data_IF_214627494541
#
_entry.id   IF_214627494541
#
_cell.length_a   1.000
_cell.length_b   1.000
_cell.length_c   1.000
_cell.angle_alpha   90.00
_cell.angle_beta   90.00
_cell.angle_gamma   90.00
#
_symmetry.space_group_name_H-M   'P 1'
#
loop_
_entity.id
_entity.type
_entity.pdbx_description
1 polymer ?
#
# COMPACT_ATOMS: atom_id res chain seq x y z
N UNK A 1 45.36 -58.80 -53.08
CA UNK A 1 43.83 -58.08 -52.72
C UNK A 1 43.68 -56.86 -53.71
N UNK A 2 42.72 -57.30 -54.81
CA UNK A 2 42.82 -55.92 -56.26
C UNK A 2 42.84 -55.05 -55.43
N UNK A 3 42.91 -53.73 -56.09
CA UNK A 3 42.64 -53.27 -57.42
C UNK A 3 40.78 -52.55 -57.81
N UNK A 4 40.74 -52.01 -58.30
CA UNK A 4 41.08 -51.20 -59.80
C UNK A 4 40.79 -49.51 -60.07
N UNK A 5 40.58 -48.80 -60.36
CA UNK A 5 40.24 -47.33 -61.01
C UNK A 5 38.78 -47.25 -61.21
N UNK A 6 38.63 -46.09 -61.61
CA UNK A 6 37.62 -45.05 -62.74
C UNK A 6 36.47 -44.41 -62.66
N UNK A 7 36.00 -43.50 -63.09
CA UNK A 7 34.74 -42.94 -63.02
C UNK A 7 33.15 -43.14 -63.91
N UNK A 8 32.18 -42.14 -63.69
CA UNK A 8 31.72 -41.67 -64.91
C UNK A 8 29.86 -42.43 -65.10
N UNK A 9 29.01 -41.46 -65.02
CA UNK A 9 28.15 -41.41 -65.40
C UNK A 9 26.43 -42.11 -65.20
N UNK A 10 25.75 -41.64 -64.91
CA UNK A 10 24.15 -41.04 -65.67
C UNK A 10 23.14 -42.08 -64.94
N UNK A 11 22.16 -40.63 -64.48
CA UNK A 11 21.02 -40.88 -65.37
C UNK A 11 20.02 -41.36 -64.70
N UNK A 12 18.77 -41.48 -63.63
CA UNK A 12 17.83 -42.24 -63.31
C UNK A 12 16.57 -41.72 -62.43
N UNK A 13 15.10 -41.55 -63.47
CA UNK A 13 13.92 -40.59 -62.79
C UNK A 13 13.18 -41.87 -61.59
N UNK A 14 12.61 -40.48 -60.56
CA UNK A 14 11.76 -40.89 -60.23
C UNK A 14 11.02 -41.88 -59.45
N UNK A 15 10.88 -41.02 -58.29
CA UNK A 15 9.47 -40.88 -57.02
C UNK A 15 9.82 -40.48 -55.84
N UNK A 16 8.82 -39.36 -55.62
CA UNK A 16 8.36 -38.69 -54.58
C UNK A 16 7.93 -39.47 -53.44
N UNK A 17 8.81 -39.39 -52.16
CA UNK A 17 7.76 -39.88 -51.19
C UNK A 17 6.60 -38.83 -50.33
N UNK A 18 5.97 -38.62 -49.86
CA UNK A 18 4.74 -37.61 -49.66
C UNK A 18 5.03 -36.75 -48.84
N UNK A 19 4.35 -35.33 -48.59
CA UNK A 19 4.22 -34.39 -48.12
C UNK A 19 2.95 -34.49 -46.95
N UNK A 20 3.33 -35.39 -46.08
CA UNK A 20 1.91 -34.93 -45.33
C UNK A 20 2.82 -35.95 -43.88
N UNK A 21 2.03 -34.75 -42.65
CA UNK A 21 2.92 -35.09 -41.78
C UNK A 21 3.71 -33.51 -40.85
N UNK A 22 3.36 -32.42 -41.19
CA UNK A 22 3.54 -31.46 -40.73
C UNK A 22 2.19 -30.49 -40.53
N UNK A 23 1.37 -30.77 -41.24
CA UNK A 23 -0.27 -30.40 -41.07
C UNK A 23 -1.05 -30.78 -40.18
N UNK A 24 -0.95 -32.29 -40.01
CA UNK A 24 -1.52 -33.18 -38.79
C UNK A 24 -1.31 -32.90 -37.91
N UNK A 25 0.46 -32.42 -37.22
CA UNK A 25 0.86 -31.75 -35.84
C UNK A 25 0.40 -30.40 -35.96
N UNK A 26 0.29 -29.72 -37.02
CA UNK A 26 0.11 -28.02 -36.51
C UNK A 26 -1.29 -27.84 -36.33
N UNK A 27 -2.23 -28.91 -36.52
CA UNK A 27 -3.53 -29.30 -36.15
C UNK A 27 -3.85 -29.59 -35.01
N UNK A 28 -3.28 -30.42 -34.91
CA UNK A 28 -3.19 -31.23 -33.20
C UNK A 28 -2.41 -29.90 -32.25
N UNK A 29 -1.55 -29.40 -32.54
CA UNK A 29 -1.67 -28.39 -31.94
C UNK A 29 -2.01 -27.22 -31.48
N UNK A 30 -2.89 -26.67 -32.79
CA UNK A 30 -3.51 -26.03 -32.64
C UNK A 30 -5.17 -26.09 -31.86
N UNK A 31 -5.48 -27.32 -31.68
CA UNK A 31 -6.52 -28.29 -31.07
C UNK A 31 -6.02 -28.00 -29.70
N UNK A 32 -4.87 -28.25 -29.27
CA UNK A 32 -4.43 -28.09 -27.95
C UNK A 32 -3.89 -26.90 -27.34
N UNK A 33 -4.29 -26.09 -28.51
CA UNK A 33 -3.68 -24.41 -28.00
C UNK A 33 -5.42 -23.95 -27.53
N UNK A 34 -6.30 -24.74 -28.43
CA UNK A 34 -7.70 -24.32 -28.36
C UNK A 34 -8.66 -24.83 -27.21
N UNK A 35 -8.12 -25.39 -26.53
CA UNK A 35 -8.40 -26.40 -25.09
C UNK A 35 -7.96 -26.10 -24.05
N UNK A 36 -6.51 -25.18 -23.94
CA UNK A 36 -5.85 -24.06 -22.39
C UNK A 36 -6.66 -22.96 -22.60
N UNK A 37 -7.59 -23.05 -23.33
CA UNK A 37 -8.78 -21.65 -23.15
C UNK A 37 -9.89 -21.85 -21.94
N UNK A 38 -8.89 -22.82 -20.97
CA UNK A 38 -10.43 -23.13 -20.49
C UNK A 38 -10.81 -21.96 -19.56
N UNK A 39 -12.44 -21.67 -18.98
CA UNK A 39 -12.94 -20.74 -18.99
C UNK A 39 -13.55 -20.54 -17.67
N UNK A 40 -12.46 -20.85 -16.36
CA UNK A 40 -11.99 -21.03 -15.38
C UNK A 40 -10.68 -20.86 -14.60
N UNK A 41 -10.20 -19.98 -15.78
CA UNK A 41 -8.95 -19.47 -15.02
C UNK A 41 -9.29 -18.03 -13.52
N UNK A 42 -8.90 -18.46 -12.57
CA UNK A 42 -9.58 -17.22 -11.39
C UNK A 42 -8.82 -16.14 -11.59
N UNK A 43 -7.95 -15.98 -12.58
CA UNK A 43 -6.92 -14.59 -13.06
C UNK A 43 -7.36 -14.50 -14.49
N UNK A 44 -8.45 -14.37 -14.87
CA UNK A 44 -9.23 -13.73 -16.02
C UNK A 44 -8.33 -13.07 -16.55
N UNK A 45 -7.31 -12.51 -17.78
CA UNK A 45 -6.72 -10.87 -17.68
C UNK A 45 -7.90 -9.81 -18.12
N UNK A 46 -9.29 -10.36 -18.73
CA UNK A 46 -9.96 -9.49 -19.09
C UNK A 46 -10.70 -8.66 -17.73
N UNK A 47 -10.54 -9.60 -16.95
CA UNK A 47 -11.40 -8.78 -15.20
C UNK A 47 -10.12 -7.78 -14.81
N UNK A 48 -8.50 -8.69 -14.78
CA UNK A 48 -7.77 -7.97 -14.53
C UNK A 48 -7.32 -6.57 -15.22
N UNK A 49 -7.71 -6.48 -16.60
CA UNK A 49 -7.58 -5.50 -17.17
C UNK A 49 -8.89 -4.37 -16.86
N UNK A 50 -10.24 -4.61 -16.90
CA UNK A 50 -11.23 -4.39 -16.47
C UNK A 50 -10.87 -3.40 -14.55
N UNK A 51 -10.59 -4.16 -13.57
CA UNK A 51 -10.18 -4.02 -12.92
C UNK A 51 -9.53 -2.52 -12.68
N UNK A 52 -7.96 -2.82 -13.76
CA UNK A 52 -7.02 -1.72 -13.51
C UNK A 52 -7.54 -0.55 -14.06
N UNK A 53 -8.51 -1.11 -14.93
CA UNK A 53 -9.16 0.21 -16.04
C UNK A 53 -10.25 0.97 -14.65
N UNK A 54 -10.98 0.28 -14.31
CA UNK A 54 -11.68 1.30 -12.92
C UNK A 54 -10.86 1.23 -12.02
N UNK A 55 -9.69 0.94 -11.63
CA UNK A 55 -8.48 1.22 -11.02
C UNK A 55 -8.32 2.99 -11.70
N UNK A 56 -7.60 2.93 -12.88
CA UNK A 56 -7.52 3.85 -13.61
C UNK A 56 -8.57 5.08 -13.26
N UNK A 57 -9.73 5.08 -13.71
CA UNK A 57 -11.06 6.05 -13.75
C UNK A 57 -11.22 6.24 -12.70
N UNK A 58 -10.70 6.33 -11.27
CA UNK A 58 -10.99 6.85 -10.13
C UNK A 58 -11.06 8.14 -9.94
N UNK A 59 -12.26 9.27 -9.56
CA UNK A 59 -12.36 10.43 -10.35
C UNK A 59 -11.42 11.05 -9.00
N UNK A 60 -10.56 11.90 -9.63
CA UNK A 60 -9.61 12.81 -8.89
C UNK A 60 -10.41 13.54 -7.63
N UNK A 61 -9.90 12.64 -6.25
CA UNK A 61 -11.40 13.00 -5.45
C UNK A 61 -10.73 14.36 -5.00
N UNK A 62 -11.95 14.92 -5.48
CA UNK A 62 -12.08 16.32 -5.13
C UNK A 62 -13.07 16.61 -3.49
N UNK A 63 -12.30 16.66 -2.30
CA UNK A 63 -13.31 16.94 -1.40
C UNK A 63 -13.62 18.43 -1.27
N UNK A 64 -14.74 18.28 -0.97
CA UNK A 64 -15.47 19.83 -0.92
C UNK A 64 -15.00 20.71 0.14
N UNK A 65 -14.43 20.25 1.53
CA UNK A 65 -13.82 20.85 2.74
C UNK A 65 -12.50 20.57 2.81
N UNK A 66 -11.46 20.45 1.48
CA UNK A 66 -10.20 20.45 1.26
C UNK A 66 -9.69 21.89 0.12
N UNK A 67 -10.27 22.82 0.39
CA UNK A 67 -9.73 24.04 -0.72
C UNK A 67 -8.20 24.09 -1.16
N UNK A 68 -7.95 24.41 -2.31
CA UNK A 68 -6.44 24.42 -2.67
C UNK A 68 -5.77 25.52 -1.71
N UNK A 69 -6.31 26.38 -1.36
CA UNK A 69 -5.46 27.68 -0.34
C UNK A 69 -4.98 26.89 0.99
N UNK A 70 -5.90 25.89 1.55
CA UNK A 70 -5.53 24.90 2.81
C UNK A 70 -3.84 24.61 2.93
N UNK A 71 -3.49 24.82 3.63
CA UNK A 71 -2.19 24.35 3.95
C UNK A 71 -1.72 22.63 4.08
N UNK A 72 -3.10 21.71 4.01
CA UNK A 72 -3.21 20.51 3.84
C UNK A 72 -3.73 19.85 2.78
N UNK A 73 -4.02 20.69 1.53
CA UNK A 73 -4.30 20.37 0.48
C UNK A 73 -3.29 19.29 -0.77
N UNK A 74 -2.68 19.60 -0.64
CA UNK A 74 -1.40 19.02 -1.45
C UNK A 74 -1.33 17.59 -1.08
N UNK A 75 -1.32 17.39 0.87
CA UNK A 75 -1.04 16.13 1.26
C UNK A 75 -2.20 15.11 1.21
N UNK A 76 -3.71 15.54 1.47
CA UNK A 76 -4.52 15.26 1.32
C UNK A 76 -5.23 14.73 -0.28
N UNK A 77 -4.45 15.35 -1.03
CA UNK A 77 -4.91 15.40 -2.48
C UNK A 77 -4.17 14.10 -2.91
N UNK A 78 -3.07 13.63 -2.85
CA UNK A 78 -1.85 13.33 -3.18
C UNK A 78 -2.27 11.98 -2.80
N UNK A 79 -2.20 11.71 -1.08
CA UNK A 79 -2.68 10.69 -0.30
C UNK A 79 -4.33 9.62 -0.57
N UNK A 80 -5.49 10.52 -0.90
CA UNK A 80 -6.21 10.47 -1.75
C UNK A 80 -6.20 9.43 -2.93
N UNK A 81 -5.40 10.43 -3.80
CA UNK A 81 -4.82 9.55 -4.90
C UNK A 81 -3.96 8.61 -5.37
N UNK A 82 -3.76 8.28 -3.85
CA UNK A 82 -2.67 6.71 -3.97
C UNK A 82 -3.63 5.78 -3.49
N UNK A 83 -4.99 6.10 -3.36
CA UNK A 83 -6.04 5.62 -2.31
C UNK A 83 -5.68 5.05 -0.38
N UNK A 84 -4.83 5.69 -0.05
CA UNK A 84 -4.39 5.65 1.33
C UNK A 84 -5.24 6.24 2.20
N UNK A 85 -6.60 7.06 1.60
CA UNK A 85 -7.17 7.81 2.23
C UNK A 85 -8.64 7.86 1.59
N UNK A 86 -9.82 7.74 1.68
CA UNK A 86 -11.02 8.05 1.72
C UNK A 86 -11.66 9.17 2.37
N UNK A 87 -12.53 9.96 1.76
CA UNK A 87 -13.45 10.79 2.33
C UNK A 87 -14.83 9.88 2.86
N UNK A 88 -15.73 10.71 3.71
CA UNK A 88 -16.79 9.94 4.62
C UNK A 88 -17.94 9.69 3.11
N UNK A 89 -18.14 8.34 3.40
CA UNK A 89 -19.28 7.42 2.56
C UNK A 89 -20.36 7.42 3.33
N UNK A 90 -21.43 7.46 2.67
CA UNK A 90 -23.21 7.49 3.16
C UNK A 90 -23.39 6.03 3.85
N UNK A 91 -24.75 5.77 4.69
CA UNK A 91 -24.76 4.86 4.86
C UNK A 91 -25.22 3.98 3.53
N UNK A 92 -25.23 3.81 2.19
CA UNK A 92 -25.38 2.69 1.23
C UNK A 92 -24.52 2.95 0.90
N UNK A 93 -23.38 3.10 1.01
CA UNK A 93 -21.39 3.53 0.92
C UNK A 93 -21.31 4.57 -0.09
N UNK A 94 -21.84 5.47 -0.63
CA UNK A 94 -21.54 6.20 -1.87
C UNK A 94 -20.91 7.58 -1.28
N UNK A 95 -19.93 7.65 -2.16
CA UNK A 95 -19.02 9.13 -1.01
C UNK A 95 -19.32 10.57 -1.71
N UNK A 96 -19.59 10.83 0.04
CA UNK A 96 -20.22 12.60 0.59
C UNK A 96 -19.29 13.49 0.06
N UNK A 97 -18.12 13.07 -0.71
CA UNK A 97 -17.44 14.74 -0.92
C UNK A 97 -16.41 15.57 0.52
N UNK A 98 -17.36 14.38 1.13
CA UNK A 98 -16.34 15.32 2.40
C UNK A 98 -15.31 14.62 2.98
N UNK A 99 -14.19 14.90 3.11
CA UNK A 99 -12.91 14.68 3.95
C UNK A 99 -12.72 14.53 5.40
N UNK A 100 -13.49 16.19 6.14
CA UNK A 100 -13.55 15.77 7.49
C UNK A 100 -12.37 16.27 8.17
N UNK A 101 -10.97 16.65 7.58
CA UNK A 101 -9.87 17.27 7.72
C UNK A 101 -9.56 18.02 9.28
N UNK A 102 -10.65 18.18 9.66
CA UNK A 102 -10.56 18.36 11.13
C UNK A 102 -10.79 17.54 12.14
N UNK A 103 -11.28 16.38 11.86
CA UNK A 103 -11.75 15.17 12.60
C UNK A 103 -10.67 14.50 13.31
N UNK A 104 -10.91 13.98 14.55
CA UNK A 104 -9.83 13.10 15.36
C UNK A 104 -9.55 11.73 14.13
N UNK A 105 -8.53 11.58 14.23
CA UNK A 105 -8.41 10.00 13.89
C UNK A 105 -8.03 9.00 14.84
N UNK A 106 -8.29 7.67 14.54
CA UNK A 106 -8.32 6.84 15.26
C UNK A 106 -6.86 6.05 15.10
N UNK A 107 -6.82 5.21 16.29
CA UNK A 107 -5.76 4.32 16.30
C UNK A 107 -5.96 2.64 14.57
N UNK A 108 -7.33 2.48 14.84
CA UNK A 108 -7.52 1.66 13.42
C UNK A 108 -7.08 2.55 12.09
N UNK A 109 -7.92 3.60 12.25
CA UNK A 109 -7.60 4.32 11.02
C UNK A 109 -6.26 4.79 10.49
N UNK A 110 -5.15 5.27 11.61
CA UNK A 110 -3.64 5.07 11.02
C UNK A 110 -3.11 3.79 10.84
N UNK A 111 -3.75 2.68 11.06
CA UNK A 111 -2.87 1.07 11.14
C UNK A 111 -3.73 1.47 9.73
N UNK A 112 -4.46 1.33 9.23
CA UNK A 112 -5.47 1.03 7.66
C UNK A 112 -4.03 1.89 7.07
N UNK A 113 -3.99 3.45 7.25
CA UNK A 113 -3.25 4.60 6.47
C UNK A 113 -1.61 4.11 6.48
N UNK A 114 -1.23 3.80 7.01
CA UNK A 114 0.33 3.16 7.51
C UNK A 114 0.13 2.23 6.36
N UNK A 115 -0.32 0.79 7.16
CA UNK A 115 0.04 -0.35 5.87
C UNK A 115 -0.41 -0.18 4.72
N UNK A 116 -1.46 0.58 4.04
CA UNK A 116 -1.49 1.11 2.88
C UNK A 116 -0.46 2.21 2.13
N UNK A 117 0.18 3.04 2.76
CA UNK A 117 0.89 4.23 2.54
C UNK A 117 2.16 3.09 2.50
N UNK A 118 2.50 1.86 2.84
CA UNK A 118 3.63 0.94 3.21
C UNK A 118 3.57 -0.05 2.51
N UNK A 119 2.25 -0.24 0.98
CA UNK A 119 2.09 -0.62 0.14
C UNK A 119 2.15 -2.63 0.95
N UNK A 120 1.32 -2.40 1.77
CA UNK A 120 1.40 -3.85 2.27
C UNK A 120 -0.15 -4.76 2.02
N UNK A 121 -0.11 -5.67 1.50
CA UNK A 121 -1.04 -6.37 1.34
C UNK A 121 -1.97 -7.22 2.25
N UNK A 122 -2.76 -6.64 2.51
CA UNK A 122 -3.49 -7.56 3.97
C UNK A 122 -3.85 -8.91 3.65
N UNK A 123 -4.30 -9.03 2.75
CA UNK A 123 -4.37 -10.44 2.36
C UNK A 123 -3.22 -11.42 2.66
N UNK A 124 -1.49 -11.06 2.41
CA UNK A 124 -0.80 -12.03 2.72
C UNK A 124 -0.15 -12.00 3.90
N UNK A 125 -0.82 -11.30 4.75
CA UNK A 125 -0.72 -11.66 6.09
C UNK A 125 -0.86 -12.69 6.64
N UNK A 126 -0.85 -12.89 8.44
CA UNK A 126 -1.46 -13.75 8.93
C UNK A 126 -3.09 -13.26 9.16
N UNK A 127 -3.93 -14.04 9.43
CA UNK A 127 -5.38 -13.85 9.33
C UNK A 127 -5.84 -14.17 10.79
N UNK A 128 -4.85 -14.69 11.45
CA UNK A 128 -5.02 -14.44 13.04
C UNK A 128 -5.24 -13.46 13.55
N UNK A 129 -5.94 -12.88 14.81
CA UNK A 129 -5.32 -11.75 15.89
C UNK A 129 -5.39 -12.11 17.52
N UNK A 130 -4.18 -11.58 17.96
CA UNK A 130 -4.72 -11.75 19.53
C UNK A 130 -5.32 -10.94 20.07
N UNK A 131 -4.96 -9.98 19.77
CA UNK A 131 -5.91 -8.42 20.55
C UNK A 131 -7.57 -8.39 20.25
N UNK A 132 -8.11 -9.02 21.34
CA UNK A 132 -9.52 -9.80 21.39
C UNK A 132 -10.71 -8.79 20.52
N UNK A 133 -10.75 -7.66 20.92
CA UNK A 133 -11.13 -6.52 20.43
C UNK A 133 -11.35 -6.11 18.51
N UNK A 134 -10.02 -6.83 18.24
CA UNK A 134 -10.06 -7.02 16.76
C UNK A 134 -10.63 -8.30 16.07
N UNK A 135 -11.12 -9.22 16.50
CA UNK A 135 -11.62 -10.09 16.16
C UNK A 135 -13.16 -9.88 15.14
N UNK A 136 -13.52 -9.12 15.66
CA UNK A 136 -15.02 -8.27 14.80
C UNK A 136 -14.78 -7.05 14.54
N UNK A 137 -13.49 -6.57 14.52
CA UNK A 137 -13.59 -4.94 14.06
C UNK A 137 -13.07 -5.01 12.53
N UNK A 138 -13.77 -3.51 11.89
CA UNK A 138 -13.19 -3.68 10.47
C UNK A 138 -11.58 -3.81 10.06
N UNK A 139 -10.95 -2.89 11.49
CA UNK A 139 -9.52 -2.86 11.26
C UNK A 139 -9.07 -4.08 10.99
N UNK A 140 -9.47 -5.19 11.68
CA UNK A 140 -9.11 -6.57 11.61
C UNK A 140 -7.75 -7.04 11.10
N UNK A 141 -7.99 -7.12 9.51
CA UNK A 141 -6.81 -7.13 8.41
C UNK A 141 -5.54 -6.53 8.65
N UNK A 142 -5.73 -5.24 9.25
CA UNK A 142 -4.90 -4.46 9.82
C UNK A 142 -3.82 -4.25 10.86
N UNK A 143 -5.15 -4.98 11.85
CA UNK A 143 -4.24 -5.48 12.91
C UNK A 143 -3.80 -6.62 12.89
N UNK A 144 -4.15 -7.72 12.59
CA UNK A 144 -3.13 -8.65 12.00
C UNK A 144 -1.83 -9.15 11.22
N UNK A 145 -1.85 -7.86 10.41
CA UNK A 145 -0.55 -7.59 9.89
C UNK A 145 0.35 -6.76 10.85
N UNK A 146 -0.41 -6.10 11.94
CA UNK A 146 0.38 -5.52 12.57
C UNK A 146 0.95 -6.08 13.70
N UNK A 147 0.31 -6.94 14.41
CA UNK A 147 1.09 -7.78 15.09
C UNK A 147 2.27 -9.31 14.50
N UNK A 148 1.85 -9.11 13.63
CA UNK A 148 2.44 -10.13 12.58
C UNK A 148 4.07 -9.30 12.48
N UNK A 149 4.19 -8.21 11.90
CA UNK A 149 5.10 -6.99 12.15
C UNK A 149 5.99 -6.53 13.27
N UNK A 150 5.31 -7.48 14.44
CA UNK A 150 5.33 -7.07 15.63
C UNK A 150 5.46 -5.34 16.35
N UNK A 151 3.91 -4.49 15.61
CA UNK A 151 4.38 -2.95 15.92
C UNK A 151 4.21 -2.61 17.62
N UNK A 152 4.50 -1.82 17.89
CA UNK A 152 5.30 -1.98 18.62
C UNK A 152 3.84 -1.46 19.88
N UNK A 153 2.74 -0.33 19.29
CA UNK A 153 1.59 0.01 19.92
C UNK A 153 0.49 -0.94 20.00
N UNK A 154 0.58 -2.31 20.02
CA UNK A 154 -0.11 -3.62 19.97
C UNK A 154 0.27 -4.19 21.63
N UNK A 155 1.54 -4.24 21.58
CA UNK A 155 2.04 -4.34 23.20
C UNK A 155 1.06 -4.16 23.93
N UNK A 156 0.58 -2.67 24.06
CA UNK A 156 -0.12 -1.90 25.05
C UNK A 156 -1.56 -1.94 24.80
N UNK A 157 -2.57 -3.41 23.79
CA UNK A 157 -3.44 -3.61 23.67
C UNK A 157 -4.69 -2.36 23.43
N UNK A 158 -4.23 -1.12 22.91
CA UNK A 158 -4.66 -0.26 22.90
C UNK A 158 -6.31 -0.19 22.67
N UNK A 159 -7.50 0.62 22.75
CA UNK A 159 -8.65 0.57 22.17
C UNK A 159 -8.37 1.45 20.89
N UNK A 160 -9.11 0.36 19.99
CA UNK A 160 -8.72 0.58 18.58
C UNK A 160 -9.60 2.17 17.92
N UNK A 161 -10.68 2.23 18.53
CA UNK A 161 -11.21 3.21 18.29
C UNK A 161 -11.12 4.35 18.96
N UNK A 162 -10.36 5.02 20.01
CA UNK A 162 -9.88 6.10 20.74
C UNK A 162 -9.26 6.97 18.99
N UNK A 163 -8.74 8.37 19.62
CA UNK A 163 -8.59 8.81 19.37
C UNK A 163 -6.68 8.63 19.43
N UNK A 164 -5.99 8.75 18.27
CA UNK A 164 -4.17 8.41 17.87
C UNK A 164 -3.54 9.84 18.51
N UNK A 165 -2.32 9.37 19.13
CA UNK A 165 -1.32 10.44 19.77
C UNK A 165 -0.51 11.21 18.46
N UNK A 166 -0.55 12.27 18.85
CA UNK A 166 0.88 12.54 17.47
C UNK A 166 2.21 11.71 17.67
N UNK A 167 2.46 11.27 18.74
CA UNK A 167 3.39 10.36 18.76
C UNK A 167 3.15 9.17 18.49
N UNK A 168 2.07 8.60 19.01
CA UNK A 168 1.29 6.75 17.92
C UNK A 168 1.85 7.37 16.46
N UNK A 169 0.88 8.04 15.94
CA UNK A 169 1.02 8.56 14.38
C UNK A 169 2.39 7.94 14.13
N UNK A 170 3.45 9.08 14.85
CA UNK A 170 4.83 8.82 13.68
C UNK A 170 5.38 7.03 13.90
N UNK A 171 4.65 6.80 15.40
CA UNK A 171 5.77 5.12 15.67
C UNK A 171 4.73 4.33 14.97
N UNK A 172 3.57 4.34 14.59
CA UNK A 172 2.85 3.41 13.77
C UNK A 172 3.31 3.23 12.61
N UNK A 173 3.58 4.46 11.59
CA UNK A 173 4.19 4.75 10.67
C UNK A 173 5.40 4.38 10.14
N UNK A 174 6.75 4.65 11.34
CA UNK A 174 7.06 4.28 11.27
C UNK A 174 7.70 2.67 10.83
N UNK A 175 6.64 1.72 12.53
CA UNK A 175 6.62 0.34 12.28
C UNK A 175 5.82 0.02 10.80
N UNK A 176 5.08 0.31 10.28
CA UNK A 176 4.22 0.00 8.87
C UNK A 176 5.85 0.25 7.78
N UNK A 177 6.28 1.05 7.90
CA UNK A 177 7.29 0.93 7.01
C UNK A 177 8.66 0.39 7.21
N UNK A 178 8.90 -0.40 8.31
CA UNK A 178 9.71 -1.30 8.85
C UNK A 178 11.31 -0.32 8.95
N UNK A 179 10.79 1.07 9.30
CA UNK A 179 11.90 1.82 9.75
C UNK A 179 12.84 1.29 10.66
N UNK A 180 14.38 1.38 10.85
CA UNK A 180 15.02 1.42 11.97
C UNK A 180 15.30 2.88 12.57
N UNK A 181 14.71 2.65 13.56
CA UNK A 181 14.74 4.03 14.56
C UNK A 181 15.59 3.79 15.49
N UNK A 182 17.08 4.51 15.34
CA UNK A 182 18.08 5.05 16.33
C UNK A 182 17.72 5.55 17.21
N UNK A 183 18.42 5.34 18.30
CA UNK A 183 18.30 6.12 19.58
C UNK A 183 18.82 7.24 19.61
N UNK A 184 17.94 8.49 19.83
CA UNK A 184 18.25 9.38 19.90
C UNK A 184 17.56 10.58 20.70
N UNK A 185 17.71 11.69 20.94
CA UNK A 185 16.88 12.71 21.38
C UNK A 185 16.28 13.92 20.69
N UNK A 186 15.18 13.77 20.98
CA UNK A 186 14.17 14.97 19.82
C UNK A 186 14.60 16.77 20.44
N UNK A 187 14.70 17.36 19.67
CA UNK A 187 14.78 18.91 20.29
C UNK A 187 13.71 19.73 21.19
N UNK A 188 12.97 19.00 20.91
CA UNK A 188 11.53 19.49 21.93
C UNK A 188 11.85 19.30 23.18
N UNK A 189 11.37 20.12 24.01
CA UNK A 189 11.41 20.07 25.37
C UNK A 189 10.50 18.81 26.31
N UNK A 190 9.29 19.14 25.83
CA UNK A 190 8.05 18.19 26.06
C UNK A 190 8.52 16.76 25.61
N UNK A 191 9.35 16.35 24.95
CA UNK A 191 9.32 14.88 24.45
C UNK A 191 10.31 14.25 25.63
N UNK A 192 10.90 14.75 26.40
CA UNK A 192 12.23 14.52 26.91
C UNK A 192 11.77 12.83 28.21
N UNK A 193 12.55 11.68 27.99
CA UNK A 193 11.63 10.67 28.22
C UNK A 193 10.33 10.12 27.97
N UNK A 194 9.91 10.81 26.81
CA UNK A 194 8.70 9.94 26.07
C UNK A 194 9.29 8.78 25.23
N UNK A 195 8.26 7.69 25.80
CA UNK A 195 8.55 6.30 25.11
C UNK A 195 8.67 6.87 23.84
N UNK A 196 8.29 7.28 22.69
CA UNK A 196 8.64 7.77 21.61
C UNK A 196 9.16 8.88 21.18
N UNK A 197 10.12 9.25 21.70
CA UNK A 197 11.09 10.31 21.87
C UNK A 197 12.51 10.28 20.24
N UNK A 198 12.65 9.34 20.33
CA UNK A 198 13.63 8.45 19.35
C UNK A 198 12.57 8.94 17.99
N UNK A 199 11.11 8.05 18.33
CA UNK A 199 10.77 8.36 17.09
C UNK A 199 10.14 9.65 16.41
N UNK A 200 10.15 10.45 17.29
CA UNK A 200 9.97 12.25 17.02
C UNK A 200 10.96 12.32 16.73
N UNK A 201 12.14 12.80 17.42
CA UNK A 201 13.72 13.04 16.93
C UNK A 201 14.19 12.41 15.30
N UNK A 202 13.58 11.21 15.18
CA UNK A 202 13.90 10.76 13.65
C UNK A 202 12.62 11.51 12.68
N UNK A 203 11.55 11.90 12.94
CA UNK A 203 10.82 12.30 11.84
C UNK A 203 10.85 13.85 12.13
N UNK A 204 11.16 14.61 12.86
CA UNK A 204 11.70 15.67 12.50
C UNK A 204 12.46 16.25 11.75
N UNK A 205 13.96 15.22 11.89
CA UNK A 205 15.09 15.51 11.34
C UNK A 205 14.87 15.21 9.60
N UNK A 206 13.62 14.48 9.71
CA UNK A 206 13.29 13.80 8.25
C UNK A 206 12.65 15.05 7.91
N UNK A 207 11.85 15.82 8.14
CA UNK A 207 11.34 17.35 8.51
C UNK A 207 9.85 16.49 8.19
N UNK A 208 9.37 15.24 8.38
CA UNK A 208 8.10 14.71 8.33
C UNK A 208 6.79 15.30 9.07
N UNK A 209 7.42 15.92 10.51
CA UNK A 209 7.00 16.44 11.48
C UNK A 209 7.91 17.70 12.20
N UNK A 210 6.63 19.09 12.49
CA UNK A 210 7.76 20.40 12.71
C UNK A 210 7.34 20.08 14.46
N UNK A 211 7.85 21.02 15.07
CA UNK A 211 7.32 21.12 16.59
C UNK A 211 6.24 22.39 16.54
N UNK A 212 5.90 23.27 17.46
CA UNK A 212 4.82 23.78 17.63
C UNK A 212 5.30 25.51 17.20
N UNK A 213 4.61 26.63 16.81
CA UNK A 213 5.12 27.94 16.54
C UNK A 213 4.06 28.40 17.22
N UNK A 214 4.93 29.65 17.42
CA UNK A 214 3.88 30.85 18.39
C UNK A 214 3.10 31.63 17.45
N UNK A 215 2.29 32.41 17.78
CA UNK A 215 2.03 33.63 16.54
C UNK A 215 2.54 34.35 16.01
N UNK A 216 3.83 34.83 16.75
CA UNK A 216 5.13 34.50 15.20
C UNK A 216 6.09 34.61 14.47
N UNK A 217 5.11 33.09 14.54
CA UNK A 217 5.91 32.01 14.00
C UNK A 217 6.97 31.60 14.12
N UNK A 218 7.78 32.04 14.98
CA UNK A 218 8.71 31.60 16.12
C UNK A 218 8.78 30.11 16.31
N UNK A 219 9.45 28.87 16.19
CA UNK A 219 9.59 28.16 16.83
C UNK A 219 9.39 27.67 18.62
N UNK A 220 8.39 27.26 18.85
CA UNK A 220 8.24 27.13 20.91
C UNK A 220 8.74 26.55 21.28
N UNK A 221 9.66 25.42 20.65
CA UNK A 221 10.55 24.12 21.75
C UNK A 221 9.54 22.78 22.07
N UNK A 222 8.35 23.27 21.38
CA UNK A 222 7.48 22.12 21.77
C UNK A 222 6.75 21.23 20.47
N UNK A 223 6.33 19.57 21.28
CA UNK A 223 5.89 19.01 19.96
C UNK A 223 4.78 18.54 20.29
N UNK A 224 4.12 18.62 21.71
CA UNK A 224 2.96 18.04 22.07
C UNK A 224 2.46 16.54 21.68
N UNK A 225 3.63 15.87 22.46
CA UNK A 225 3.21 13.66 21.99
C UNK A 225 2.31 13.69 22.30
N UNK A 226 1.43 13.30 23.19
CA UNK A 226 0.12 13.15 23.83
C UNK A 226 -1.14 13.87 23.44
N UNK A 227 -1.21 14.88 22.41
CA UNK A 227 -2.20 15.51 21.87
C UNK A 227 -2.72 14.72 20.74
N UNK A 228 -3.95 14.70 20.08
CA UNK A 228 -4.57 14.20 19.43
C UNK A 228 -4.38 14.55 18.38
N UNK A 229 -4.36 13.71 17.38
CA UNK A 229 -4.20 14.19 15.80
C UNK A 229 -5.25 14.23 15.03
N UNK A 230 -5.65 15.10 14.17
CA UNK A 230 -6.44 15.25 13.36
C UNK A 230 -6.28 14.52 11.77
N UNK A 231 -7.48 14.10 11.07
CA UNK A 231 -6.98 13.45 9.78
C UNK A 231 -5.99 14.30 9.07
N UNK A 232 -6.08 15.35 9.05
CA UNK A 232 -5.41 16.43 7.75
C UNK A 232 -4.14 16.47 8.29
N UNK A 233 -3.19 16.40 9.73
CA UNK A 233 -2.15 16.14 9.96
C UNK A 233 -1.97 14.97 9.83
N UNK A 234 -2.54 13.65 10.16
CA UNK A 234 -2.27 12.60 10.02
C UNK A 234 -1.92 12.61 8.31
N UNK A 235 -2.58 13.14 7.26
CA UNK A 235 -2.58 12.69 5.84
C UNK A 235 -1.43 14.08 6.05
N UNK A 236 -0.69 14.81 6.34
CA UNK A 236 0.44 15.24 6.24
C UNK A 236 1.90 14.45 6.66
N UNK A 237 1.24 13.84 8.14
CA UNK A 237 2.59 12.97 7.84
C UNK A 237 2.82 11.92 7.09
N UNK A 238 1.75 11.27 6.63
CA UNK A 238 1.83 10.10 5.82
C UNK A 238 2.35 10.37 4.42
N UNK A 239 1.79 11.41 4.12
CA UNK A 239 2.27 12.34 2.84
C UNK A 239 3.74 12.51 2.59
N UNK A 240 4.35 12.70 3.56
CA UNK A 240 5.88 13.30 3.78
C UNK A 240 6.94 12.15 4.21
N UNK A 241 6.14 11.41 4.22
CA UNK A 241 6.69 9.27 4.81
C UNK A 241 6.94 8.66 3.31
N UNK A 242 6.27 9.32 2.25
CA UNK A 242 6.49 8.35 1.10
C UNK A 242 7.77 9.15 -0.08
#
# INVERSE_FOLDING_TARGET
MCRLLLPLILLGLLLAPPVFGFFDVLDDLQQELSEEESTDDPLNLDDLIQNLEETAQQPVTSFTDVPQSAWFFNAVTMVAARGIVSGYKDANGNPTGIFGPGNPVTIAEILKMAYEAAGVMTATCKQSVNLPQAAAHWARPYVACAEEGGMRILHLQPDLNRGATRAEVISIVHDAFRVQVPAGRSTFTDTVNHPYEADIALAATNSVVSGDKGADGRPTGTFRPDDGVNRAEAAQIIAKSL
#
